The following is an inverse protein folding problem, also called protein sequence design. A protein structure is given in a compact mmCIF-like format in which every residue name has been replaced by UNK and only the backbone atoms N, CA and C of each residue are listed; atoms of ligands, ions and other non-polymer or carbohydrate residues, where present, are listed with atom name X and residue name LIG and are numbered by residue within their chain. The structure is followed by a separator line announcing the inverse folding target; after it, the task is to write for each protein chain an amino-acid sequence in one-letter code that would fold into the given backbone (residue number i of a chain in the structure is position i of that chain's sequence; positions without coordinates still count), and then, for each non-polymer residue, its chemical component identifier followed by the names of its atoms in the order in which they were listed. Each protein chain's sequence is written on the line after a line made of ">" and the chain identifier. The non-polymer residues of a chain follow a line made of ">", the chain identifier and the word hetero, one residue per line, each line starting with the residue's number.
data_IF_951399533969
#
_entry.id   IF_951399533969
#
_cell.length_a   1.000
_cell.length_b   1.000
_cell.length_c   1.000
_cell.angle_alpha   90.00
_cell.angle_beta   90.00
_cell.angle_gamma   90.00
#
_symmetry.space_group_name_H-M   'P 1'
#
loop_
_entity.id
_entity.type
_entity.pdbx_description
1 polymer ?
#
# COMPACT_ATOMS: atom_id res chain seq x y z
N UNK A 1 -34.80 18.90 0.70
CA UNK A 1 -35.04 18.40 1.36
C UNK A 1 -34.92 16.50 1.17
N UNK A 2 -33.76 16.16 0.62
CA UNK A 2 -33.25 14.79 0.65
C UNK A 2 -33.22 13.90 1.51
N UNK A 3 -34.13 12.44 1.09
CA UNK A 3 -34.77 11.77 1.84
C UNK A 3 -33.11 11.39 2.42
N UNK A 4 -32.47 11.87 3.77
CA UNK A 4 -31.34 11.00 4.40
C UNK A 4 -32.18 10.41 4.32
N UNK A 5 -31.01 8.65 3.68
CA UNK A 5 -31.37 7.30 3.94
C UNK A 5 -31.87 6.70 5.49
N UNK A 6 -33.43 5.96 5.64
CA UNK A 6 -34.03 6.09 6.90
C UNK A 6 -33.13 5.56 7.81
N UNK A 7 -31.83 4.67 7.37
CA UNK A 7 -31.43 3.47 8.19
C UNK A 7 -30.42 4.44 8.59
N UNK A 8 -29.66 5.55 8.37
CA UNK A 8 -28.67 6.54 8.47
C UNK A 8 -29.55 7.15 9.54
N UNK A 9 -30.79 8.02 9.88
CA UNK A 9 -31.44 8.53 10.51
C UNK A 9 -31.94 7.83 11.88
N UNK A 10 -32.07 6.42 11.35
CA UNK A 10 -32.34 5.34 12.47
C UNK A 10 -31.80 4.76 13.35
N UNK A 11 -30.20 4.66 13.14
CA UNK A 11 -28.58 4.49 13.64
C UNK A 11 -28.51 6.03 14.19
N UNK A 12 -28.82 7.12 13.74
CA UNK A 12 -28.37 8.18 14.55
C UNK A 12 -29.25 8.49 15.66
N UNK A 13 -30.74 8.01 15.59
CA UNK A 13 -31.37 7.56 16.71
C UNK A 13 -30.68 6.92 18.16
N UNK A 14 -30.87 5.72 17.56
CA UNK A 14 -29.91 4.78 18.44
C UNK A 14 -29.31 4.92 18.96
N UNK A 15 -28.16 5.82 18.20
CA UNK A 15 -26.48 6.19 18.61
C UNK A 15 -26.57 7.47 19.46
N UNK A 16 -28.02 8.23 19.83
CA UNK A 16 -28.46 9.23 20.25
C UNK A 16 -29.31 9.33 21.44
N UNK A 17 -29.98 8.19 21.88
CA UNK A 17 -31.02 7.67 22.73
C UNK A 17 -29.99 7.39 24.08
N UNK A 18 -30.28 8.04 25.09
CA UNK A 18 -30.03 7.51 26.14
C UNK A 18 -30.83 6.76 26.86
N UNK A 19 -29.99 5.65 27.75
CA UNK A 19 -30.44 4.57 28.64
C UNK A 19 -30.65 4.76 29.18
N UNK A 20 -29.67 5.52 30.25
CA UNK A 20 -29.55 5.73 31.83
C UNK A 20 -29.14 7.09 31.71
N UNK A 21 -27.75 7.39 32.92
CA UNK A 21 -27.16 8.59 33.27
C UNK A 21 -26.24 8.97 32.45
N UNK A 22 -27.20 10.62 31.25
CA UNK A 22 -26.26 11.04 30.29
C UNK A 22 -24.68 11.72 31.28
N UNK A 23 -24.82 11.60 32.20
CA UNK A 23 -23.86 12.30 32.91
C UNK A 23 -22.47 11.15 32.84
N UNK A 24 -23.06 9.99 32.96
CA UNK A 24 -22.34 8.67 33.16
C UNK A 24 -21.75 8.35 31.60
N UNK A 25 -22.75 9.05 30.67
CA UNK A 25 -22.20 9.08 29.42
C UNK A 25 -23.33 7.56 28.63
N UNK A 26 -23.86 6.88 29.20
CA UNK A 26 -25.08 5.81 29.31
C UNK A 26 -25.83 6.16 27.96
N UNK A 27 -25.01 6.36 26.58
CA UNK A 27 -25.83 6.84 25.58
C UNK A 27 -25.56 6.00 24.35
N UNK A 28 -26.50 6.05 23.67
CA UNK A 28 -25.92 5.19 22.61
C UNK A 28 -25.64 4.03 22.26
N UNK A 29 -26.31 2.93 21.17
CA UNK A 29 -25.89 1.72 20.85
C UNK A 29 -24.84 1.12 20.92
N UNK A 30 -23.88 2.07 20.50
CA UNK A 30 -22.31 1.71 20.16
C UNK A 30 -21.56 1.18 21.67
N UNK A 31 -21.85 2.14 22.69
CA UNK A 31 -21.61 1.64 24.06
C UNK A 31 -22.20 0.47 24.43
N UNK A 32 -23.73 -0.23 24.49
CA UNK A 32 -24.16 -1.20 24.90
C UNK A 32 -23.47 -2.64 24.08
N UNK A 33 -23.22 -2.31 22.82
CA UNK A 33 -21.88 -3.20 21.85
C UNK A 33 -20.71 -3.13 22.36
N UNK A 34 -20.24 -2.33 22.88
CA UNK A 34 -18.95 -2.83 23.66
C UNK A 34 -19.20 -2.98 24.52
N UNK A 35 -20.00 -3.14 25.33
CA UNK A 35 -20.21 -3.54 26.74
C UNK A 35 -20.64 -4.68 26.88
N UNK A 36 -20.90 -5.65 25.47
CA UNK A 36 -21.53 -6.91 25.11
C UNK A 36 -22.96 -7.18 25.41
N UNK A 37 -23.89 -6.13 25.84
CA UNK A 37 -24.95 -6.17 26.15
C UNK A 37 -25.67 -6.54 24.59
N UNK A 38 -24.87 -5.96 23.53
CA UNK A 38 -25.94 -6.40 22.72
C UNK A 38 -25.03 -7.30 21.59
N UNK A 39 -25.05 -8.20 20.85
CA UNK A 39 -23.89 -9.04 20.35
C UNK A 39 -23.72 -8.42 18.87
N UNK A 40 -24.93 -7.86 17.89
CA UNK A 40 -24.57 -6.92 16.83
C UNK A 40 -25.59 -6.01 17.00
N UNK A 41 -25.50 -5.14 16.09
CA UNK A 41 -26.55 -4.09 15.24
C UNK A 41 -25.95 -3.74 13.87
N UNK A 42 -26.46 -4.05 12.81
CA UNK A 42 -26.33 -4.24 11.35
C UNK A 42 -27.66 -3.62 10.74
N UNK A 43 -27.92 -3.08 9.35
CA UNK A 43 -28.60 -2.91 8.74
C UNK A 43 -28.92 -3.96 8.08
N UNK A 44 -30.40 -4.54 7.59
CA UNK A 44 -30.75 -5.62 6.67
C UNK A 44 -30.46 -5.19 5.13
N UNK A 45 -29.89 -5.81 4.43
CA UNK A 45 -29.73 -5.95 2.63
C UNK A 45 -31.66 -6.08 2.31
N UNK A 46 -31.65 -5.09 1.22
CA UNK A 46 -32.90 -5.31 0.12
C UNK A 46 -32.37 -6.85 -0.54
N UNK A 47 -33.21 -8.44 0.37
CA UNK A 47 -33.61 -9.00 -0.17
C UNK A 47 -32.24 -9.88 -0.68
N UNK A 48 -32.66 -11.31 -1.65
CA UNK A 48 -31.75 -11.83 -1.90
C UNK A 48 -30.54 -10.78 -3.47
N UNK A 49 -29.26 -11.22 -3.83
CA UNK A 49 -28.63 -10.72 -4.70
C UNK A 49 -28.65 -11.54 -5.52
N UNK A 50 -29.17 -12.58 -6.40
CA UNK A 50 -29.23 -13.67 -7.40
C UNK A 50 -30.70 -12.61 -8.19
N UNK A 51 -30.57 -12.22 -9.35
CA UNK A 51 -31.53 -11.90 -10.31
C UNK A 51 -32.53 -13.37 -9.84
N UNK A 52 -34.25 -12.92 -10.29
CA UNK A 52 -35.05 -13.76 -10.60
C UNK A 52 -34.70 -14.70 -11.77
N UNK A 53 -34.99 -15.91 -12.16
CA UNK A 53 -35.13 -16.50 -13.55
C UNK A 53 -36.28 -15.97 -14.25
N UNK A 54 -36.18 -15.40 -15.49
CA UNK A 54 -37.33 -15.00 -16.34
C UNK A 54 -38.07 -15.97 -16.45
N UNK A 55 -40.03 -15.03 -16.33
CA UNK A 55 -40.00 -13.33 -17.11
C UNK A 55 -40.10 -12.64 -15.95
N UNK A 56 -39.54 -11.89 -15.19
CA UNK A 56 -39.30 -10.95 -14.22
C UNK A 56 -39.52 -9.28 -14.82
N UNK A 57 -40.28 -8.39 -14.69
CA UNK A 57 -40.41 -7.42 -15.86
C UNK A 57 -38.63 -5.87 -14.66
N UNK A 58 -38.14 -5.61 -15.50
CA UNK A 58 -36.60 -4.88 -15.52
C UNK A 58 -37.24 -4.24 -13.75
N UNK A 59 -38.51 -3.31 -14.30
CA UNK A 59 -39.16 -2.37 -13.02
C UNK A 59 -38.80 -3.52 -11.26
N UNK A 60 -38.86 -4.60 -11.57
CA UNK A 60 -39.21 -5.09 -9.90
C UNK A 60 -37.72 -5.44 -9.30
N UNK A 61 -36.71 -5.04 -10.31
CA UNK A 61 -35.19 -5.73 -9.46
C UNK A 61 -34.90 -4.69 -8.32
N UNK A 62 -34.57 -5.07 -7.34
CA UNK A 62 -33.91 -4.09 -5.79
C UNK A 62 -32.80 -3.73 -6.69
N UNK A 63 -32.09 -3.15 -5.37
CA UNK A 63 -31.30 -2.02 -5.77
C UNK A 63 -29.66 -3.34 -5.94
N UNK A 64 -29.77 -3.84 -4.99
CA UNK A 64 -28.88 -5.01 -4.93
C UNK A 64 -28.50 -5.47 -6.30
N UNK A 65 -29.41 -6.33 -6.55
CA UNK A 65 -29.62 -7.23 -7.87
C UNK A 65 -29.32 -6.70 -9.18
N UNK A 66 -29.96 -5.09 -9.33
CA UNK A 66 -28.96 -4.10 -10.27
C UNK A 66 -27.61 -4.21 -10.51
N UNK A 67 -27.23 -3.59 -8.63
CA UNK A 67 -25.77 -3.61 -8.86
C UNK A 67 -25.03 -5.16 -8.99
N UNK A 68 -25.66 -6.24 -9.08
CA UNK A 68 -25.10 -7.06 -9.27
C UNK A 68 -24.79 -7.01 -10.36
N UNK A 69 -25.96 -7.20 -11.40
CA UNK A 69 -26.23 -7.48 -12.54
C UNK A 69 -25.02 -6.38 -13.84
N UNK A 70 -24.78 -5.63 -13.37
CA UNK A 70 -24.25 -4.12 -14.24
C UNK A 70 -22.88 -4.06 -13.65
N UNK A 71 -22.84 -4.16 -12.12
CA UNK A 71 -21.82 -3.54 -11.63
C UNK A 71 -20.41 -4.69 -11.07
N UNK A 72 -21.14 -5.51 -10.01
CA UNK A 72 -19.95 -6.41 -9.23
C UNK A 72 -20.31 -7.89 -10.05
N UNK A 73 -20.32 -8.37 -11.53
CA UNK A 73 -20.17 -9.34 -12.19
C UNK A 73 -18.69 -8.88 -13.17
N UNK A 74 -18.05 -10.09 -13.04
CA UNK A 74 -16.92 -9.93 -14.15
C UNK A 74 -16.85 -9.50 -15.68
N UNK A 75 -18.38 -9.71 -15.59
CA UNK A 75 -18.37 -9.42 -17.59
C UNK A 75 -18.86 -7.52 -17.66
N UNK A 76 -19.18 -7.04 -16.20
CA UNK A 76 -19.44 -5.66 -16.41
C UNK A 76 -17.76 -5.03 -16.34
N UNK A 77 -16.90 -5.62 -16.50
CA UNK A 77 -15.52 -4.67 -16.40
C UNK A 77 -15.32 -3.39 -17.32
N UNK A 78 -16.05 -3.53 -18.99
CA UNK A 78 -15.81 -2.51 -19.74
C UNK A 78 -16.74 -1.34 -19.47
N UNK A 79 -18.29 -1.30 -18.33
CA UNK A 79 -19.28 -0.25 -18.52
C UNK A 79 -18.73 0.51 -17.55
N UNK A 80 -19.62 1.82 -17.52
CA UNK A 80 -19.20 2.92 -16.42
C UNK A 80 -19.68 2.74 -15.21
N UNK A 81 -18.84 2.81 -13.98
CA UNK A 81 -19.71 2.51 -12.69
C UNK A 81 -20.84 3.34 -12.58
N UNK A 82 -21.61 2.99 -11.68
CA UNK A 82 -22.67 3.50 -11.67
C UNK A 82 -22.61 4.04 -10.00
N UNK A 83 -22.49 5.02 -10.24
CA UNK A 83 -21.58 5.73 -8.63
C UNK A 83 -23.02 6.50 -7.91
N UNK A 84 -24.32 6.76 -8.66
CA UNK A 84 -25.28 6.96 -7.67
C UNK A 84 -26.01 6.14 -7.05
N UNK A 85 -25.89 4.80 -7.94
CA UNK A 85 -26.84 3.50 -7.55
C UNK A 85 -26.09 3.18 -6.11
N UNK A 86 -24.45 3.05 -6.43
CA UNK A 86 -23.84 2.72 -4.99
C UNK A 86 -23.71 3.40 -3.80
N UNK A 87 -24.08 5.00 -4.10
CA UNK A 87 -24.41 5.68 -3.06
C UNK A 87 -25.54 5.89 -2.32
N UNK A 88 -26.85 5.55 -3.35
CA UNK A 88 -28.04 5.69 -2.88
C UNK A 88 -27.95 3.76 -1.80
N UNK A 89 -27.42 3.07 -2.43
CA UNK A 89 -27.37 1.40 -1.18
C UNK A 89 -26.30 1.39 -0.07
N UNK A 90 -24.85 1.93 -0.29
CA UNK A 90 -23.97 2.17 0.61
C UNK A 90 -23.41 3.23 1.14
N UNK A 91 -24.25 4.19 0.95
CA UNK A 91 -24.08 5.72 1.46
C UNK A 91 -22.67 6.26 0.74
N UNK A 92 -22.24 7.43 1.11
CA UNK A 92 -21.60 8.03 0.48
C UNK A 92 -19.92 7.92 1.05
N UNK A 93 -19.62 7.11 2.01
CA UNK A 93 -18.07 6.56 2.40
C UNK A 93 -17.79 5.85 1.57
N UNK A 94 -18.61 5.10 1.01
CA UNK A 94 -18.24 3.85 -0.19
C UNK A 94 -18.13 4.08 -1.56
N UNK A 95 -19.19 5.31 -1.47
CA UNK A 95 -19.17 5.59 -3.11
C UNK A 95 -17.86 6.69 -3.19
N UNK A 96 -17.98 7.27 -2.62
CA UNK A 96 -16.45 8.24 -2.80
C UNK A 96 -14.93 7.37 -3.11
N UNK A 97 -15.42 5.96 -2.24
CA UNK A 97 -13.70 4.94 -2.70
C UNK A 97 -13.47 4.53 -3.57
N UNK A 98 -14.79 4.19 -4.35
CA UNK A 98 -15.27 3.56 -5.84
C UNK A 98 -15.09 5.01 -7.27
N UNK A 99 -15.63 6.06 -6.85
CA UNK A 99 -15.66 7.13 -7.38
C UNK A 99 -14.05 7.50 -7.37
N UNK A 100 -13.32 7.40 -6.73
CA UNK A 100 -11.61 7.27 -6.31
C UNK A 100 -11.04 6.44 -6.96
N UNK A 101 -11.64 5.13 -6.83
CA UNK A 101 -10.87 3.69 -7.79
C UNK A 101 -11.18 4.09 -9.14
N UNK A 102 -12.41 4.07 -9.55
CA UNK A 102 -12.85 4.26 -11.18
C UNK A 102 -12.21 5.60 -11.51
N UNK A 103 -11.77 6.68 -11.21
CA UNK A 103 -11.49 7.69 -11.41
C UNK A 103 -9.68 7.80 -11.59
N UNK A 104 -8.67 6.85 -10.89
CA UNK A 104 -7.66 6.35 -10.27
C UNK A 104 -7.82 5.42 -11.47
N UNK A 105 -8.24 4.61 -11.83
CA UNK A 105 -8.20 3.62 -13.47
C UNK A 105 -8.01 3.71 -14.21
N UNK A 106 -8.48 5.14 -14.31
CA UNK A 106 -9.32 5.96 -15.82
C UNK A 106 -7.85 6.44 -16.15
N UNK A 107 -6.85 6.97 -15.75
CA UNK A 107 -5.86 8.51 -15.66
C UNK A 107 -4.47 7.36 -15.80
N UNK A 108 -4.62 5.85 -15.03
CA UNK A 108 -3.73 4.80 -15.51
C UNK A 108 -3.33 4.56 -16.09
N UNK A 109 -4.55 4.54 -17.95
CA UNK A 109 -4.59 4.12 -18.58
C UNK A 109 -3.66 5.13 -19.58
N UNK A 110 -3.34 6.37 -20.06
CA UNK A 110 -2.55 6.97 -20.42
C UNK A 110 -1.40 6.81 -19.86
N UNK A 111 -1.14 6.71 -18.53
CA UNK A 111 0.16 6.04 -18.35
C UNK A 111 0.99 5.11 -18.54
N UNK A 112 -0.26 4.08 -18.58
CA UNK A 112 0.57 2.71 -19.18
C UNK A 112 0.82 2.85 -20.67
N UNK A 113 -0.63 3.16 -21.44
CA UNK A 113 0.05 3.49 -23.15
C UNK A 113 1.59 3.82 -23.82
N UNK A 114 2.06 5.02 -22.60
CA UNK A 114 3.16 5.60 -22.96
C UNK A 114 4.05 4.99 -22.42
N UNK A 115 4.21 4.36 -21.02
CA UNK A 115 4.79 3.30 -20.43
C UNK A 115 5.12 1.68 -21.26
N UNK A 116 4.01 1.81 -21.96
CA UNK A 116 4.31 0.62 -22.93
C UNK A 116 4.67 0.64 -24.42
N UNK A 117 4.68 1.97 -24.95
CA UNK A 117 5.29 2.35 -26.09
C UNK A 117 6.74 2.68 -25.41
N UNK A 118 7.71 2.96 -24.50
CA UNK A 118 8.64 3.29 -24.28
C UNK A 118 9.21 1.56 -23.58
N UNK A 119 8.89 1.34 -23.47
CA UNK A 119 9.00 -0.89 -23.15
C UNK A 119 9.05 -1.46 -24.70
N UNK A 120 8.71 -0.76 -25.62
CA UNK A 120 8.23 -1.65 -26.82
C UNK A 120 9.49 -0.66 -27.62
N UNK A 121 9.82 0.25 -27.43
CA UNK A 121 11.34 0.97 -27.70
C UNK A 121 12.46 0.49 -27.08
N UNK A 122 12.51 -0.05 -26.04
CA UNK A 122 13.40 -0.50 -25.04
C UNK A 122 13.66 -2.11 -25.89
N UNK A 123 13.10 -2.77 -26.67
CA UNK A 123 13.24 -3.50 -26.73
C UNK A 123 13.56 -3.93 -28.65
N UNK A 124 13.34 -2.61 -29.20
CA UNK A 124 14.04 -2.16 -30.45
C UNK A 124 15.72 -1.93 -29.62
N UNK A 125 15.98 -1.02 -29.63
CA UNK A 125 17.14 -0.84 -28.68
C UNK A 125 18.07 -1.99 -28.23
N UNK A 126 17.55 -3.18 -27.45
CA UNK A 126 18.13 -4.21 -27.22
C UNK A 126 18.68 -5.04 -28.26
N UNK A 127 18.16 -5.21 -29.41
CA UNK A 127 18.40 -5.66 -31.25
C UNK A 127 19.54 -4.98 -31.66
N UNK A 128 19.58 -3.33 -31.56
CA UNK A 128 20.32 -2.34 -32.43
C UNK A 128 21.87 -2.02 -31.79
N UNK A 129 21.38 -1.41 -30.65
CA UNK A 129 22.48 -0.90 -29.54
C UNK A 129 24.09 -1.74 -29.86
N UNK A 130 24.81 -1.23 -29.78
CA UNK A 130 26.65 -1.39 -30.48
C UNK A 130 26.90 -1.94 -29.35
N UNK A 131 27.03 -0.88 -28.37
CA UNK A 131 27.72 -1.92 -27.30
C UNK A 131 27.21 -3.01 -26.58
N UNK A 132 25.76 -3.46 -26.75
CA UNK A 132 25.26 -4.60 -26.33
C UNK A 132 25.93 -5.36 -27.14
N UNK A 133 26.17 -5.34 -28.84
CA UNK A 133 26.66 -6.03 -29.81
C UNK A 133 28.29 -6.45 -29.50
N UNK A 134 29.25 -5.33 -29.34
CA UNK A 134 30.39 -5.55 -28.99
C UNK A 134 30.48 -6.53 -27.07
N UNK A 135 29.48 -6.12 -26.60
CA UNK A 135 30.09 -7.03 -25.01
C UNK A 135 29.67 -8.58 -25.60
N UNK A 136 28.51 -8.82 -26.44
CA UNK A 136 28.16 -9.63 -26.91
C UNK A 136 29.24 -10.87 -27.60
N UNK A 137 29.86 -10.31 -28.57
CA UNK A 137 31.02 -10.83 -29.49
C UNK A 137 32.35 -10.46 -28.76
N UNK A 138 32.75 -9.91 -27.48
CA UNK A 138 34.12 -9.90 -27.25
C UNK A 138 34.11 -11.25 -26.76
N UNK A 139 33.56 -12.30 -26.92
CA UNK A 139 34.06 -13.65 -26.38
C UNK A 139 34.86 -13.81 -25.23
N UNK A 140 35.74 -14.21 -25.28
CA UNK A 140 37.06 -14.29 -24.16
C UNK A 140 37.87 -13.57 -23.86
N UNK A 141 38.19 -12.22 -24.59
CA UNK A 141 39.44 -11.24 -24.33
C UNK A 141 39.05 -10.64 -23.15
N UNK A 142 38.18 -10.32 -22.79
CA UNK A 142 38.17 -9.60 -21.37
C UNK A 142 37.74 -10.84 -19.79
N UNK A 143 38.63 -10.67 -19.13
CA UNK A 143 38.58 -11.25 -17.69
C UNK A 143 38.27 -10.30 -17.11
N UNK A 144 37.18 -10.78 -15.95
CA UNK A 144 36.54 -10.05 -14.96
C UNK A 144 37.45 -10.18 -13.65
N UNK A 145 37.68 -9.43 -12.81
CA UNK A 145 38.03 -9.53 -11.31
C UNK A 145 36.97 -10.69 -10.96
N UNK A 146 37.62 -11.25 -9.45
CA UNK A 146 36.80 -12.37 -9.07
C UNK A 146 35.42 -11.47 -7.95
N UNK A 147 34.01 -11.24 -8.08
CA UNK A 147 33.62 -10.98 -6.79
C UNK A 147 33.69 -11.26 -5.28
N UNK A 148 34.14 -12.25 -5.27
CA UNK A 148 34.26 -13.02 -4.10
C UNK A 148 36.09 -13.56 -3.60
N UNK A 149 36.47 -13.53 -2.77
CA UNK A 149 37.62 -13.92 -2.28
C UNK A 149 37.97 -15.51 -2.80
N UNK A 150 36.78 -16.47 -2.85
CA UNK A 150 36.79 -17.69 -3.41
C UNK A 150 36.19 -17.77 -4.72
N UNK A 151 36.03 -16.93 -5.20
CA UNK A 151 35.26 -17.48 -6.91
C UNK A 151 36.56 -16.81 -7.69
N UNK A 152 35.91 -17.71 -8.97
CA UNK A 152 37.14 -17.84 -10.23
C UNK A 152 36.79 -16.59 -10.57
N UNK A 153 37.76 -16.16 -11.85
CA UNK A 153 37.64 -15.26 -12.45
C UNK A 153 36.47 -15.73 -13.65
N UNK A 154 35.92 -14.55 -14.22
CA UNK A 154 34.70 -14.42 -14.83
C UNK A 154 34.95 -13.95 -16.71
N UNK A 155 34.37 -14.38 -17.31
CA UNK A 155 34.72 -13.55 -18.70
C UNK A 155 33.42 -12.33 -19.06
N UNK A 156 33.84 -11.49 -19.59
CA UNK A 156 32.84 -9.96 -20.06
C UNK A 156 31.71 -10.80 -20.36
N UNK A 157 32.24 -11.10 -21.73
CA UNK A 157 30.40 -11.87 -22.59
C UNK A 157 29.78 -12.56 -21.85
N UNK A 158 29.75 -13.62 -21.09
CA UNK A 158 28.81 -13.63 -19.79
C UNK A 158 27.31 -13.38 -19.45
N UNK A 159 27.87 -12.05 -19.46
CA UNK A 159 26.69 -10.67 -19.43
C UNK A 159 26.21 -10.82 -20.41
N UNK A 160 26.37 -10.87 -21.47
CA UNK A 160 25.44 -10.57 -22.81
C UNK A 160 23.79 -10.24 -22.31
N UNK A 161 23.46 -11.16 -21.92
CA UNK A 161 21.96 -11.57 -21.58
C UNK A 161 21.10 -10.37 -20.45
N UNK A 162 21.66 -10.38 -19.46
CA UNK A 162 21.82 -9.55 -18.60
C UNK A 162 21.81 -8.42 -18.97
N UNK A 163 23.10 -7.87 -19.40
CA UNK A 163 23.09 -6.32 -20.05
C UNK A 163 22.09 -6.10 -21.22
N UNK A 164 21.78 -6.80 -22.16
CA UNK A 164 20.69 -6.77 -23.18
C UNK A 164 19.18 -6.46 -22.11
N UNK A 165 18.72 -7.05 -20.93
CA UNK A 165 17.83 -6.67 -20.49
C UNK A 165 17.97 -5.57 -19.29
N UNK A 166 18.82 -5.19 -19.48
CA UNK A 166 19.32 -3.80 -18.82
C UNK A 166 18.72 -2.75 -19.52
N UNK A 167 19.27 -2.56 -20.95
CA UNK A 167 18.89 -1.60 -22.14
C UNK A 167 17.29 -1.32 -22.27
N UNK A 168 16.27 -2.86 -21.75
CA UNK A 168 15.32 -2.78 -21.88
C UNK A 168 14.63 -1.43 -20.37
N UNK A 169 15.33 -1.50 -19.43
CA UNK A 169 14.79 -0.66 -18.57
C UNK A 169 15.60 0.54 -18.45
N UNK A 170 16.91 0.93 -18.83
CA UNK A 170 17.75 2.00 -18.72
C UNK A 170 18.28 2.35 -20.43
N UNK A 171 16.97 3.05 -21.41
CA UNK A 171 17.08 3.88 -22.38
C UNK A 171 16.76 5.46 -22.07
N UNK A 172 16.95 6.00 -23.27
CA UNK A 172 16.74 7.45 -22.95
C UNK A 172 15.41 7.73 -23.20
N UNK A 173 14.31 6.47 -23.34
CA UNK A 173 12.65 7.09 -23.53
C UNK A 173 12.24 7.02 -21.75
N UNK A 174 13.31 5.92 -20.88
CA UNK A 174 12.69 6.13 -19.54
C UNK A 174 13.02 7.12 -18.97
N UNK A 175 14.07 8.28 -19.23
CA UNK A 175 14.14 9.48 -18.90
C UNK A 175 12.86 10.58 -19.59
N UNK A 176 12.61 10.14 -20.39
CA UNK A 176 11.15 11.00 -20.99
C UNK A 176 10.16 10.62 -20.12
N UNK A 177 9.69 9.04 -20.19
CA UNK A 177 9.16 8.89 -19.19
C UNK A 177 8.81 9.24 -17.44
N UNK A 178 9.92 9.88 -16.91
CA UNK A 178 10.17 9.64 -15.52
C UNK A 178 9.40 11.66 -15.38
N UNK A 179 10.11 12.18 -16.51
CA UNK A 179 8.89 13.79 -16.47
C UNK A 179 7.99 13.37 -16.62
N UNK A 180 7.24 12.41 -17.54
CA UNK A 180 6.04 12.32 -17.98
C UNK A 180 5.24 11.86 -16.80
N UNK A 181 5.48 11.27 -16.16
CA UNK A 181 5.59 10.51 -14.73
C UNK A 181 4.99 11.30 -13.61
N UNK A 182 5.99 12.32 -13.80
CA UNK A 182 6.18 13.31 -12.43
C UNK A 182 4.94 14.23 -12.91
N UNK A 183 4.84 14.97 -14.01
CA UNK A 183 3.85 15.67 -14.54
C UNK A 183 1.87 15.14 -14.57
N UNK A 184 2.23 13.86 -14.64
CA UNK A 184 1.01 13.33 -14.37
C UNK A 184 0.66 13.02 -13.10
N UNK A 185 1.29 12.55 -12.84
CA UNK A 185 0.76 12.95 -10.70
C UNK A 185 0.49 14.14 -10.18
N UNK A 186 0.95 15.26 -10.90
CA UNK A 186 0.61 16.44 -10.70
C UNK A 186 -1.23 16.59 -11.04
N UNK A 187 -0.96 16.10 -12.21
CA UNK A 187 -2.15 16.53 -12.68
C UNK A 187 -3.14 15.67 -12.53
N UNK A 188 -2.91 14.49 -12.05
CA UNK A 188 -4.06 13.24 -11.83
C UNK A 188 -4.44 14.01 -10.49
N UNK A 189 -3.67 14.57 -9.57
CA UNK A 189 -4.43 14.72 -7.78
C UNK A 189 -5.10 16.34 -8.22
N UNK A 190 -4.62 17.25 -8.93
CA UNK A 190 -5.37 18.22 -9.07
C UNK A 190 -6.81 17.93 -9.80
N UNK A 191 -6.98 17.16 -10.91
CA UNK A 191 -8.15 16.84 -11.31
C UNK A 191 -9.00 16.01 -10.50
N UNK A 192 -8.09 14.91 -9.69
CA UNK A 192 -8.94 14.39 -8.47
C UNK A 192 -9.54 15.20 -7.41
N UNK A 193 -9.02 16.32 -6.67
CA UNK A 193 -8.96 17.03 -6.10
C UNK A 193 -10.51 17.66 -6.37
N UNK A 194 -10.25 18.46 -7.61
CA UNK A 194 -11.90 19.11 -8.26
C UNK A 194 -12.66 18.35 -8.59
N UNK A 195 -13.02 17.19 -8.84
CA UNK A 195 -13.88 15.57 -9.11
C UNK A 195 -14.46 15.64 -7.44
N UNK A 196 -13.34 15.71 -6.65
CA UNK A 196 -13.77 15.31 -5.05
C UNK A 196 -14.97 16.77 -4.72
N UNK A 197 -14.47 17.51 -4.93
CA UNK A 197 -15.18 18.87 -4.41
C UNK A 197 -16.70 18.94 -5.29
N UNK A 198 -16.69 18.71 -6.73
CA UNK A 198 -17.67 18.48 -7.78
C UNK A 198 -18.85 17.05 -7.20
N UNK A 199 -18.37 16.07 -6.20
CA UNK A 199 -18.90 14.91 -5.68
C UNK A 199 -19.60 15.28 -4.68
N UNK A 200 -18.79 16.10 -3.75
CA UNK A 200 -18.83 16.21 -2.40
C UNK A 200 -20.34 17.18 -2.44
N UNK A 201 -19.89 18.51 -3.09
CA UNK A 201 -20.98 19.65 -3.78
C UNK A 201 -22.41 18.69 -3.94
N UNK A 202 -22.42 18.20 -5.15
CA UNK A 202 -23.18 17.34 -5.53
C UNK A 202 -24.15 16.19 -4.53
N UNK A 203 -23.54 15.66 -3.56
CA UNK A 203 -24.05 14.79 -2.61
C UNK A 203 -24.00 15.76 -1.35
N UNK A 204 -24.42 16.92 -1.42
CA UNK A 204 -24.55 17.92 -0.18
C UNK A 204 -23.66 17.28 1.45
N UNK A 205 -22.07 16.71 0.64
CA UNK A 205 -21.31 16.41 1.86
C UNK A 205 -20.74 17.65 2.36
N UNK A 206 -20.46 18.77 1.99
CA UNK A 206 -19.55 19.69 2.33
C UNK A 206 -19.23 19.72 3.65
N UNK A 207 -19.81 19.73 4.68
CA UNK A 207 -19.86 20.60 5.78
C UNK A 207 -20.48 19.86 6.91
N UNK A 208 -20.27 18.15 6.47
CA UNK A 208 -20.58 17.29 7.51
C UNK A 208 -19.28 17.31 8.72
N UNK A 209 -18.47 17.25 8.33
CA UNK A 209 -17.55 17.07 9.80
C UNK A 209 -17.37 17.99 11.05
N UNK A 210 -17.93 19.61 10.70
CA UNK A 210 -17.43 20.34 11.02
C UNK A 210 -18.78 20.77 12.23
N UNK A 211 -20.00 19.99 11.76
CA UNK A 211 -21.66 20.56 12.45
C UNK A 211 -22.07 19.43 13.20
N UNK A 212 -21.59 18.23 13.23
CA UNK A 212 -22.39 16.72 13.05
C UNK A 212 -21.52 15.54 14.01
N UNK A 213 -20.48 16.06 13.73
CA UNK A 213 -19.68 14.38 14.23
C UNK A 213 -19.52 14.68 15.83
N UNK A 214 -19.76 13.50 16.18
CA UNK A 214 -19.69 13.05 18.07
C UNK A 214 -18.56 12.47 18.50
N UNK A 215 -18.48 12.83 19.79
CA UNK A 215 -17.52 12.26 20.27
C UNK A 215 -17.73 10.52 20.36
N UNK A 216 -16.33 9.86 20.18
CA UNK A 216 -16.67 8.60 20.26
C UNK A 216 -16.91 7.35 21.39
N UNK A 217 -17.34 6.24 21.59
CA UNK A 217 -18.17 5.75 22.41
C UNK A 217 -17.24 5.78 23.85
N UNK A 218 -15.80 4.93 23.10
CA UNK A 218 -14.99 4.27 23.65
C UNK A 218 -14.36 5.45 24.88
N UNK A 219 -14.28 6.89 23.81
CA UNK A 219 -13.57 8.51 24.55
C UNK A 219 -14.68 8.69 25.68
N UNK A 220 -16.19 8.30 25.40
CA UNK A 220 -16.91 9.26 26.43
C UNK A 220 -17.10 8.34 27.77
N UNK A 221 -16.81 7.24 27.66
CA UNK A 221 -16.50 6.00 28.30
C UNK A 221 -15.01 6.09 29.22
N UNK A 222 -13.84 6.18 29.03
CA UNK A 222 -12.58 6.12 29.38
C UNK A 222 -12.36 7.49 29.67
N UNK A 223 -13.16 8.97 29.39
CA UNK A 223 -12.66 9.98 29.46
C UNK A 223 -12.54 10.43 31.71
N UNK A 224 -11.82 11.28 31.89
CA UNK A 224 -11.65 11.24 33.39
C UNK A 224 -12.20 12.08 33.65
N UNK A 225 -12.59 13.52 32.83
CA UNK A 225 -13.43 14.48 33.45
C UNK A 225 -14.24 15.02 32.22
N UNK A 226 -15.84 15.75 32.79
CA UNK A 226 -16.21 16.76 31.98
C UNK A 226 -15.68 18.03 31.84
N UNK A 227 -16.14 18.81 30.82
CA UNK A 227 -15.66 20.04 30.40
C UNK A 227 -16.65 20.55 29.78
N UNK A 228 -17.38 21.78 30.09
CA UNK A 228 -18.17 22.60 29.56
C UNK A 228 -17.80 23.46 28.10
N UNK A 229 -18.00 23.10 27.38
CA UNK A 229 -17.77 23.41 25.89
C UNK A 229 -18.30 25.08 25.93
N UNK A 230 -17.55 26.04 25.20
CA UNK A 230 -17.63 27.57 25.38
C UNK A 230 -18.57 27.56 24.20
N UNK A 231 -18.85 26.78 23.33
CA UNK A 231 -19.70 27.54 22.00
C UNK A 231 -21.07 26.74 22.41
N UNK A 232 -20.90 25.45 22.49
CA UNK A 232 -22.66 24.31 22.80
C UNK A 232 -22.93 24.84 24.31
N UNK A 233 -22.64 24.99 25.25
CA UNK A 233 -22.96 25.49 26.63
C UNK A 233 -23.12 23.87 26.98
N UNK A 234 -22.70 22.73 26.84
CA UNK A 234 -23.18 21.49 26.94
C UNK A 234 -21.77 21.41 27.65
N UNK A 235 -21.97 19.94 28.56
CA UNK A 235 -21.19 19.40 29.35
C UNK A 235 -20.22 18.09 28.40
N UNK A 236 -19.27 17.62 28.32
CA UNK A 236 -18.57 17.30 27.23
C UNK A 236 -17.75 16.62 28.06
N UNK A 237 -17.47 15.30 27.63
CA UNK A 237 -16.12 14.26 27.74
C UNK A 237 -14.72 15.14 27.74
N UNK A 238 -14.00 15.30 28.55
CA UNK A 238 -13.25 16.29 28.48
C UNK A 238 -11.26 15.17 28.51
N UNK A 239 -10.73 15.00 27.86
CA UNK A 239 -9.36 14.70 28.03
C UNK A 239 -8.34 15.50 27.85
N UNK A 240 -7.37 15.51 28.88
CA UNK A 240 -6.48 16.88 29.04
C UNK A 240 -5.17 16.83 27.80
N UNK A 241 -4.93 17.71 27.28
CA UNK A 241 -4.17 17.93 25.93
C UNK A 241 -2.45 17.69 26.41
N UNK A 242 -2.08 18.10 27.60
CA UNK A 242 -0.47 17.64 27.59
C UNK A 242 -0.56 16.46 28.16
N UNK A 243 -1.31 15.79 28.72
CA UNK A 243 -1.24 14.00 28.59
C UNK A 243 -1.54 13.26 27.97
N UNK A 244 -2.42 13.76 26.62
CA UNK A 244 -2.34 13.49 25.23
C UNK A 244 -0.89 13.65 24.65
N UNK A 245 -0.42 14.80 24.46
CA UNK A 245 0.80 15.10 23.54
C UNK A 245 1.71 13.98 24.62
N UNK A 246 1.88 13.99 26.17
CA UNK A 246 2.83 13.06 25.99
C UNK A 246 2.45 11.55 25.56
N UNK A 247 1.54 10.98 25.39
CA UNK A 247 0.74 9.88 24.97
C UNK A 247 1.50 9.47 23.60
N UNK A 248 1.14 11.03 22.94
CA UNK A 248 0.83 10.52 21.15
C UNK A 248 3.06 10.51 20.89
N UNK A 249 3.36 11.69 22.07
CA UNK A 249 5.06 11.45 21.80
C UNK A 249 5.43 10.06 21.75
N UNK A 250 4.99 9.61 22.93
CA UNK A 250 5.64 8.38 23.22
C UNK A 250 5.40 7.26 22.08
N UNK A 251 4.01 7.46 21.79
CA UNK A 251 3.51 6.49 20.47
C UNK A 251 4.07 6.94 19.25
N UNK A 252 4.77 8.34 18.55
CA UNK A 252 5.84 8.03 18.04
C UNK A 252 7.10 7.70 18.30
N UNK A 253 7.75 7.82 19.35
CA UNK A 253 8.85 7.25 19.90
C UNK A 253 8.68 5.34 19.39
N UNK A 254 7.67 4.73 19.92
CA UNK A 254 7.75 3.42 19.58
C UNK A 254 7.56 3.49 17.80
N UNK A 255 6.79 3.94 16.82
CA UNK A 255 7.28 4.10 16.13
C UNK A 255 8.93 4.03 15.31
N UNK A 256 9.50 5.06 15.65
CA UNK A 256 11.10 4.86 15.57
C UNK A 256 11.45 3.48 15.51
N UNK A 257 11.54 2.90 16.89
CA UNK A 257 12.13 2.00 17.43
C UNK A 257 11.42 1.04 16.22
N UNK A 258 10.21 0.87 15.75
CA UNK A 258 9.76 -0.16 15.18
C UNK A 258 10.89 0.31 13.48
N UNK A 259 10.99 1.32 13.06
CA UNK A 259 11.95 1.83 11.90
C UNK A 259 13.43 0.84 11.94
N UNK A 260 13.76 1.18 12.95
CA UNK A 260 14.65 0.45 13.37
C UNK A 260 14.58 -1.20 13.26
N UNK A 261 13.77 -1.17 13.64
CA UNK A 261 13.61 -2.97 13.61
C UNK A 261 13.61 -3.29 12.18
N UNK A 262 12.90 -2.53 11.27
CA UNK A 262 12.98 -2.89 9.73
C UNK A 262 14.06 -2.58 8.71
N UNK A 263 14.85 -1.44 9.82
CA UNK A 263 16.29 -1.41 8.47
C UNK A 263 16.94 -2.90 9.37
N UNK A 264 16.74 -3.30 10.59
CA UNK A 264 17.93 -4.31 11.23
C UNK A 264 17.49 -5.96 10.03
N UNK A 265 16.24 -5.89 9.86
CA UNK A 265 15.66 -7.32 8.84
C UNK A 265 16.52 -6.86 7.71
N UNK A 266 16.17 -5.58 6.80
CA UNK A 266 16.46 -5.54 5.67
C UNK A 266 18.22 -5.68 5.56
N UNK A 267 19.09 -5.81 6.92
CA UNK A 267 20.35 -6.01 6.84
C UNK A 267 20.53 -7.56 7.02
N UNK A 268 19.81 -8.32 7.51
CA UNK A 268 19.40 -8.87 7.72
C UNK A 268 19.00 -10.55 6.62
N UNK A 269 18.33 -9.54 5.63
CA UNK A 269 18.14 -10.26 4.61
C UNK A 269 19.18 -10.21 3.42
N UNK A 270 19.54 -8.70 3.23
CA UNK A 270 21.24 -8.66 2.74
C UNK A 270 22.41 -9.42 2.84
N UNK A 271 22.43 -9.84 3.99
CA UNK A 271 23.18 -10.80 5.04
C UNK A 271 23.16 -12.07 3.90
N UNK A 272 21.55 -12.65 4.47
CA UNK A 272 21.00 -13.86 3.76
C UNK A 272 21.57 -14.35 2.52
N UNK A 273 21.22 -13.02 1.58
CA UNK A 273 21.46 -13.12 0.35
C UNK A 273 22.85 -12.95 -0.74
N UNK A 274 23.78 -12.43 0.45
CA UNK A 274 25.56 -12.23 -0.04
C UNK A 274 25.78 -13.80 0.97
N UNK A 275 25.55 -14.62 1.96
CA UNK A 275 25.63 -16.20 2.52
C UNK A 275 25.41 -16.93 1.59
N UNK A 276 24.08 -17.12 0.73
CA UNK A 276 23.14 -17.85 -0.36
C UNK A 276 24.36 -17.91 -1.41
N UNK A 277 24.78 -16.56 -1.57
CA UNK A 277 25.68 -16.44 -2.92
C UNK A 277 26.99 -17.37 -2.79
N UNK A 278 27.74 -17.12 -1.30
CA UNK A 278 28.94 -17.79 -1.56
C UNK A 278 28.27 -19.51 -1.53
N UNK A 279 27.96 -19.61 -0.72
CA UNK A 279 27.41 -21.19 -0.53
C UNK A 279 27.19 -22.24 -2.09
N UNK A 280 26.09 -21.75 -2.79
CA UNK A 280 26.26 -21.89 -3.72
C UNK A 280 27.29 -21.88 -5.17
N UNK A 281 27.77 -20.79 -5.27
CA UNK A 281 29.29 -20.61 -5.86
C UNK A 281 30.06 -21.48 -5.21
N UNK A 282 30.12 -22.08 -4.30
CA UNK A 282 31.08 -23.46 -3.79
C UNK A 282 30.38 -24.84 -4.36
N UNK A 283 29.08 -24.47 -4.53
CA UNK A 283 28.51 -26.14 -5.28
C UNK A 283 29.55 -26.40 -6.83
N UNK A 284 29.93 -27.28 -6.59
CA UNK A 284 30.33 -28.00 -7.98
C UNK A 284 29.36 -28.56 -9.06
N UNK A 285 27.93 -27.95 -8.77
CA UNK A 285 26.97 -28.07 -9.69
C UNK A 285 26.52 -27.11 -10.98
N UNK A 286 25.47 -27.31 -11.65
CA UNK A 286 25.11 -27.01 -12.43
C UNK A 286 24.35 -25.02 -12.29
N UNK A 287 23.88 -25.52 -10.34
CA UNK A 287 23.49 -24.37 -9.60
C UNK A 287 24.72 -22.99 -9.73
N UNK A 288 25.91 -23.24 -9.61
CA UNK A 288 26.88 -22.49 -9.86
C UNK A 288 26.80 -21.35 -10.73
N UNK A 289 26.48 -21.87 -11.91
CA UNK A 289 26.10 -21.25 -12.88
C UNK A 289 25.27 -19.40 -13.00
N UNK A 290 24.12 -19.87 -12.26
CA UNK A 290 23.01 -19.06 -11.91
C UNK A 290 22.72 -18.77 -10.05
N UNK A 291 23.89 -18.75 -9.50
CA UNK A 291 23.95 -18.30 -8.28
C UNK A 291 23.71 -17.04 -7.58
N UNK A 292 23.80 -16.62 -8.62
CA UNK A 292 23.47 -14.70 -8.49
C UNK A 292 22.10 -14.16 -8.26
N UNK A 293 21.37 -14.93 -10.16
CA UNK A 293 20.32 -14.99 -9.74
C UNK A 293 19.00 -15.84 -9.24
N UNK A 294 19.71 -16.59 -8.62
CA UNK A 294 19.22 -17.72 -7.95
C UNK A 294 18.72 -17.48 -5.88
N UNK A 295 20.10 -16.58 -6.12
CA UNK A 295 20.10 -15.88 -4.64
C UNK A 295 18.92 -14.33 -5.02
N UNK A 296 19.32 -13.63 -5.86
CA UNK A 296 18.38 -12.38 -5.74
C UNK A 296 17.20 -12.76 -5.94
N UNK A 297 16.60 -14.20 -6.43
CA UNK A 297 15.20 -14.46 -6.48
C UNK A 297 14.98 -14.46 -5.34
N UNK A 298 15.63 -15.56 -4.80
CA UNK A 298 14.65 -16.47 -3.16
C UNK A 298 14.90 -15.22 -2.52
N UNK A 299 16.09 -14.15 -2.07
CA UNK A 299 16.01 -13.23 -1.22
C UNK A 299 15.02 -11.75 -1.23
N UNK A 300 14.40 -11.64 -2.84
CA UNK A 300 12.86 -10.96 -3.25
C UNK A 300 11.93 -11.71 -2.98
N UNK A 301 11.72 -12.66 -2.86
CA UNK A 301 10.68 -13.82 -1.91
C UNK A 301 10.76 -13.57 -0.43
N UNK A 302 11.63 -13.90 0.25
CA UNK A 302 11.52 -14.01 1.61
C UNK A 302 11.93 -12.25 2.15
N UNK A 303 11.94 -11.48 1.08
CA UNK A 303 11.60 -9.94 1.18
C UNK A 303 10.33 -9.61 1.67
N UNK A 304 9.33 -10.19 0.31
CA UNK A 304 7.87 -10.17 0.22
C UNK A 304 7.42 -10.54 1.76
N UNK A 305 7.72 -11.90 1.73
CA UNK A 305 7.14 -12.46 2.48
C UNK A 305 6.88 -12.42 4.00
N UNK A 306 8.63 -11.50 4.89
CA UNK A 306 8.40 -10.40 5.92
C UNK A 306 7.83 -9.02 5.56
N UNK A 307 7.59 -8.72 4.48
CA UNK A 307 6.59 -7.63 4.20
C UNK A 307 5.60 -7.67 4.56
N UNK A 308 4.50 -8.76 4.13
CA UNK A 308 2.96 -9.44 4.32
C UNK A 308 3.23 -9.47 6.10
N UNK A 309 3.95 -10.33 6.63
CA UNK A 309 3.73 -10.63 8.24
C UNK A 309 4.32 -9.38 8.46
N UNK A 310 5.34 -8.57 8.63
CA UNK A 310 5.52 -7.33 9.85
C UNK A 310 3.75 -6.17 9.31
N UNK A 311 3.59 -6.74 8.08
CA UNK A 311 2.24 -5.23 7.38
C UNK A 311 0.78 -5.87 8.83
N UNK A 312 0.82 -7.15 9.07
CA UNK A 312 -0.36 -7.60 9.88
C UNK A 312 0.26 -6.68 11.10
N UNK A 313 1.37 -7.30 12.06
CA UNK A 313 1.49 -6.58 13.46
C UNK A 313 1.80 -5.53 13.02
N UNK A 314 2.25 -4.50 12.23
CA UNK A 314 1.76 -3.24 12.43
C UNK A 314 0.40 -2.62 12.36
N UNK A 315 -0.49 -3.26 11.40
CA UNK A 315 -1.38 -2.65 11.62
C UNK A 315 -2.46 -3.21 13.31
N UNK A 316 -2.00 -4.37 13.13
CA UNK A 316 -2.28 -4.34 14.80
C UNK A 316 -1.83 -3.27 15.84
N UNK A 317 -0.71 -3.35 15.95
CA UNK A 317 0.53 -2.31 17.07
C UNK A 317 -0.37 -0.99 16.94
N UNK A 318 -0.65 -0.55 15.26
CA UNK A 318 -1.29 0.69 15.36
C UNK A 318 -2.42 0.82 16.05
N UNK A 319 -3.25 -0.04 15.51
CA UNK A 319 -4.36 -0.41 16.49
C UNK A 319 -4.66 -0.16 17.70
N UNK A 320 -3.80 -0.41 18.52
CA UNK A 320 -3.29 -0.69 19.95
C UNK A 320 -3.10 0.88 20.64
N UNK A 321 -2.01 1.30 19.81
CA UNK A 321 -1.40 2.73 20.13
C UNK A 321 -1.94 3.56 20.11
N UNK A 322 -2.86 3.55 18.78
CA UNK A 322 -3.94 4.79 18.45
C UNK A 322 -5.14 4.72 19.63
N UNK A 323 -5.19 3.52 19.76
CA UNK A 323 -6.82 3.61 21.23
C UNK A 323 -5.97 3.92 22.25
N UNK A 324 -4.53 3.53 22.88
CA UNK A 324 -3.88 4.10 23.91
C UNK A 324 -4.00 5.92 24.01
N UNK A 325 -3.82 6.33 22.30
CA UNK A 325 -3.74 8.18 23.12
C UNK A 325 -4.66 8.88 22.58
N UNK A 326 -6.14 8.03 22.81
CA UNK A 326 -7.15 8.89 22.94
C UNK A 326 -7.91 9.68 22.30
N UNK A 327 -7.95 9.62 21.28
CA UNK A 327 -8.60 10.61 20.29
C UNK A 327 -10.45 10.99 20.56
N UNK A 328 -10.69 11.99 20.40
CA UNK A 328 -12.05 12.43 20.90
C UNK A 328 -12.98 12.05 19.44
N UNK A 329 -12.57 12.11 18.06
CA UNK A 329 -13.37 12.34 16.97
C UNK A 329 -13.03 10.95 16.78
N UNK A 330 -13.60 10.44 15.79
CA UNK A 330 -13.49 9.27 14.45
C UNK A 330 -12.59 9.58 13.43
N UNK A 331 -12.85 10.75 13.05
CA UNK A 331 -11.99 11.11 12.07
C UNK A 331 -10.45 11.64 12.51
N UNK A 332 -10.06 12.15 13.81
CA UNK A 332 -9.12 12.11 14.01
C UNK A 332 -8.47 10.75 14.52
N UNK A 333 -9.16 9.68 15.15
CA UNK A 333 -8.55 9.02 15.39
C UNK A 333 -8.37 7.86 14.10
N UNK A 334 -8.97 8.09 12.87
CA UNK A 334 -8.71 7.21 11.83
C UNK A 334 -7.59 8.07 11.15
N UNK A 335 -7.62 9.36 10.78
CA UNK A 335 -6.11 10.15 10.57
C UNK A 335 -4.82 9.63 11.08
N UNK A 336 -5.19 9.76 12.67
CA UNK A 336 -3.77 8.96 13.40
C UNK A 336 -3.60 7.88 13.76
N UNK A 337 -4.21 6.85 12.26
CA UNK A 337 -4.38 5.69 12.81
C UNK A 337 -3.50 5.33 10.97
N UNK A 338 -4.40 5.99 10.44
CA UNK A 338 -3.63 6.00 8.83
C UNK A 338 -2.13 6.50 8.52
N UNK A 339 -1.95 7.63 9.32
CA UNK A 339 -0.75 8.12 8.97
C UNK A 339 0.15 7.11 9.75
N UNK A 340 0.01 6.58 11.30
CA UNK A 340 0.86 5.97 11.95
C UNK A 340 1.25 4.36 11.16
N UNK A 341 -0.07 4.07 9.83
CA UNK A 341 0.13 2.55 9.57
C UNK A 341 0.94 3.04 7.87
N UNK A 342 0.67 3.72 7.91
CA UNK A 342 1.25 4.45 6.41
C UNK A 342 2.82 5.10 6.40
N UNK A 343 2.90 5.45 7.49
CA UNK A 343 4.68 5.41 7.88
C UNK A 343 5.36 4.27 7.78
N UNK A 344 4.78 3.40 8.71
CA UNK A 344 5.28 1.43 9.01
C UNK A 344 5.19 0.89 7.24
N UNK A 345 4.51 0.99 7.14
CA UNK A 345 4.08 0.70 5.36
C UNK A 345 5.05 1.05 4.48
N UNK A 346 5.52 2.20 4.59
CA UNK A 346 5.93 3.02 3.66
C UNK A 346 7.40 2.60 3.71
N UNK A 347 8.02 2.59 5.12
CA UNK A 347 9.47 2.42 5.20
C UNK A 347 9.72 0.61 5.09
N UNK A 348 8.74 -0.19 5.38
CA UNK A 348 8.86 -1.76 5.03
C UNK A 348 8.68 -1.93 3.73
N UNK A 349 7.85 -1.28 2.62
CA UNK A 349 8.09 -1.25 1.36
C UNK A 349 8.84 -0.99 0.59
N UNK A 350 9.40 0.10 0.85
CA UNK A 350 10.56 0.72 0.17
C UNK A 350 12.05 0.73 0.21
N UNK A 351 11.98 0.35 1.60
CA UNK A 351 13.33 0.30 2.34
C UNK A 351 14.42 -0.54 1.59
N UNK A 352 13.58 -1.44 1.07
CA UNK A 352 14.79 -2.41 -0.09
C UNK A 352 15.02 -1.73 -0.92
N UNK A 353 13.72 -1.49 -2.07
CA UNK A 353 14.10 -0.75 -3.19
C UNK A 353 15.20 0.47 -3.37
N UNK A 354 15.16 1.45 -2.11
CA UNK A 354 16.07 2.28 -1.64
C UNK A 354 17.37 1.93 -2.09
N UNK A 355 17.56 1.16 -0.47
CA UNK A 355 18.59 0.61 -0.57
C UNK A 355 19.49 0.09 -1.68
N UNK A 356 18.80 -0.66 -2.91
CA UNK A 356 19.66 -1.39 -4.02
C UNK A 356 19.97 -0.02 -5.15
N UNK A 357 18.64 0.75 -4.91
CA UNK A 357 19.09 1.98 -5.92
C UNK A 357 20.28 2.99 -5.48
N UNK A 358 20.45 3.16 -4.01
CA UNK A 358 21.13 4.53 -3.83
C UNK A 358 22.46 3.64 -3.33
N UNK A 359 22.66 3.08 -2.57
CA UNK A 359 23.28 2.40 -1.62
C UNK A 359 24.06 1.49 -1.93
N UNK A 360 24.06 0.23 -2.60
CA UNK A 360 24.27 -0.99 -3.11
C UNK A 360 25.45 -0.69 -4.29
N UNK A 361 26.67 -1.30 -4.55
CA UNK A 361 27.09 -0.99 -5.25
C UNK A 361 28.17 0.31 -4.90
N UNK A 362 28.16 1.43 -3.99
CA UNK A 362 28.49 2.75 -4.45
C UNK A 362 29.83 2.84 -3.36
N UNK A 363 29.95 1.72 -1.91
CA UNK A 363 30.60 1.52 -1.13
C UNK A 363 31.48 0.68 -1.11
N UNK A 364 32.23 -0.24 -2.12
CA UNK A 364 32.93 -1.24 -2.19
C UNK A 364 34.26 -0.96 -2.12
N UNK A 365 34.92 0.06 -2.72
CA UNK A 365 35.80 0.21 -2.64
C UNK A 365 36.36 -0.28 -4.56
N UNK A 366 37.64 -0.80 -4.13
CA UNK A 366 38.70 -0.96 -5.80
C UNK A 366 39.20 -2.15 -5.69
N UNK A 367 39.72 -3.29 -6.38
CA UNK A 367 40.28 -4.46 -6.30
C UNK A 367 41.61 -4.10 -5.39
N UNK A 368 42.19 -4.65 -4.24
CA UNK A 368 43.42 -4.11 -3.64
C UNK A 368 42.81 -4.01 -2.22
N UNK A 369 41.62 -3.03 -2.10
CA UNK A 369 41.15 -1.83 -1.03
C UNK A 369 39.83 -2.26 -0.79
N UNK A 370 39.39 -3.55 -0.35
CA UNK A 370 37.88 -3.50 -0.15
C UNK A 370 37.14 -2.67 1.44
N UNK A 371 35.79 -2.08 1.14
CA UNK A 371 35.29 -1.66 2.02
C UNK A 371 34.66 -2.45 2.77
N UNK A 372 35.16 -3.05 4.29
CA UNK A 372 34.35 -4.17 5.11
C UNK A 372 33.59 -3.56 5.94
N UNK A 373 31.64 -4.45 5.95
CA UNK A 373 31.02 -4.07 6.90
C UNK A 373 31.05 -4.87 8.02
N UNK A 374 30.93 -5.31 9.18
CA UNK A 374 31.48 -6.03 10.15
C UNK A 374 31.90 -6.89 9.21
N UNK A 375 33.43 -7.24 8.94
CA UNK A 375 34.82 -7.71 8.25
C UNK A 375 33.93 -8.61 7.45
N UNK A 376 33.01 -7.77 6.52
CA UNK A 376 32.38 -8.68 5.37
C UNK A 376 32.58 -8.01 4.32
N UNK A 377 32.74 -8.14 3.09
CA UNK A 377 33.12 -6.90 1.95
C UNK A 377 31.74 -6.64 1.65
N UNK A 378 31.43 -5.63 1.25
CA UNK A 378 30.15 -5.22 0.96
C UNK A 378 29.69 -5.57 -0.44
N UNK A 379 28.58 -5.41 -0.30
CA UNK A 379 27.61 -6.31 -1.40
C UNK A 379 27.50 -5.22 -3.31
N UNK A 380 28.80 -5.63 -4.37
CA UNK A 380 29.15 -5.56 -5.14
C UNK A 380 27.51 -5.56 -6.00
N UNK A 381 27.29 -4.63 -6.98
CA UNK A 381 26.05 -4.68 -8.17
C UNK A 381 26.79 -5.84 -9.06
N UNK A 382 25.61 -6.63 -9.52
CA UNK A 382 25.96 -7.57 -10.37
C UNK A 382 26.97 -7.13 -11.46
N UNK A 383 27.42 -7.88 -12.31
CA UNK A 383 27.96 -7.20 -13.81
C UNK A 383 26.90 -6.68 -14.87
N UNK A 384 25.40 -7.00 -14.79
CA UNK A 384 24.70 -6.19 -15.45
C UNK A 384 24.12 -5.30 -14.86
N UNK A 385 24.95 -4.54 -13.77
CA UNK A 385 23.92 -3.10 -12.74
C UNK A 385 23.29 -3.73 -11.61
N UNK A 386 23.10 -2.81 -10.99
CA UNK A 386 22.16 -3.01 -9.83
C UNK A 386 20.35 -2.97 -10.06
N UNK A 387 20.23 -2.01 -11.10
CA UNK A 387 18.99 -1.58 -12.25
C UNK A 387 18.27 -2.98 -12.35
N UNK A 388 18.67 -4.28 -13.03
CA UNK A 388 17.92 -5.39 -13.01
C UNK A 388 17.16 -5.70 -11.56
N UNK A 389 18.07 -6.14 -10.66
CA UNK A 389 17.82 -6.63 -9.84
C UNK A 389 16.53 -5.39 -8.60
N UNK A 390 17.11 -4.27 -9.29
CA UNK A 390 15.71 -3.11 -8.40
C UNK A 390 14.33 -3.52 -9.21
N UNK A 391 14.55 -3.72 -10.27
CA UNK A 391 13.10 -3.61 -11.25
C UNK A 391 12.41 -4.93 -10.87
N UNK A 392 13.18 -6.39 -10.58
CA UNK A 392 13.28 -7.56 -10.24
C UNK A 392 11.93 -7.31 -8.99
N UNK A 393 12.98 -6.48 -8.21
CA UNK A 393 12.52 -6.50 -6.84
C UNK A 393 10.83 -6.47 -6.60
N UNK A 394 11.01 -5.12 -7.23
CA UNK A 394 9.83 -4.54 -7.26
C UNK A 394 8.42 -5.08 -8.27
N UNK A 395 8.89 -5.80 -9.19
CA UNK A 395 8.19 -6.48 -10.12
C UNK A 395 7.49 -7.83 -8.65
N UNK A 396 8.59 -8.08 -8.15
CA UNK A 396 7.99 -9.68 -7.37
C UNK A 396 7.22 -8.38 -5.88
N UNK A 397 7.34 -7.59 -5.32
CA UNK A 397 6.47 -6.58 -5.14
C UNK A 397 5.46 -6.56 -5.13
N UNK A 398 5.25 -5.29 -6.06
CA UNK A 398 3.85 -5.11 -6.97
C UNK A 398 2.78 -6.29 -7.43
N UNK A 399 3.59 -7.67 -8.25
CA UNK A 399 2.65 -8.13 -8.87
C UNK A 399 2.41 -9.34 -7.31
N UNK A 400 3.59 -9.73 -6.54
CA UNK A 400 3.70 -10.54 -5.52
C UNK A 400 2.21 -10.36 -4.30
N UNK A 401 2.46 -8.80 -3.89
CA UNK A 401 1.41 -8.38 -3.43
C UNK A 401 0.00 -8.71 -3.77
N UNK A 402 -0.02 -8.18 -4.94
CA UNK A 402 -1.26 -7.87 -5.42
C UNK A 402 -2.05 -9.32 -5.48
N UNK A 403 -1.45 -10.59 -6.09
CA UNK A 403 -2.00 -11.72 -6.06
C UNK A 403 -2.37 -12.31 -4.99
N UNK A 404 -1.16 -12.17 -4.13
CA UNK A 404 -1.40 -12.28 -2.51
C UNK A 404 -2.68 -11.98 -1.62
N UNK A 405 -2.93 -10.57 -2.02
CA UNK A 405 -4.00 -9.77 -1.65
C UNK A 405 -5.40 -10.55 -2.03
N UNK A 406 -5.60 -10.30 -3.65
CA UNK A 406 -6.15 -10.64 -3.90
C UNK A 406 -7.11 -12.12 -4.04
N UNK A 407 -6.07 -12.84 -3.82
CA UNK A 407 -6.08 -14.38 -3.47
C UNK A 407 -6.95 -14.40 -1.69
N UNK A 408 -6.38 -13.68 -1.14
CA UNK A 408 -6.90 -13.70 0.67
C UNK A 408 -8.15 -12.92 0.10
N UNK A 409 -8.43 -12.12 -0.32
CA UNK A 409 -9.77 -11.33 -0.36
C UNK A 409 -10.90 -12.26 -1.02
N UNK A 410 -10.32 -12.95 -1.87
CA UNK A 410 -11.30 -14.38 -2.54
C UNK A 410 -11.80 -15.82 -1.54
N UNK A 411 -10.76 -15.78 -0.77
CA UNK A 411 -10.35 -16.70 0.06
C UNK A 411 -11.30 -16.45 1.26
N UNK A 412 -10.76 -15.72 1.75
CA UNK A 412 -11.16 -15.53 2.96
C UNK A 412 -11.83 -13.76 3.37
N UNK A 413 -13.39 -13.79 3.22
CA UNK A 413 -14.18 -13.13 2.96
C UNK A 413 -14.11 -11.95 4.31
#
# INVERSE_FOLDING_TARGET
>A
MYIVCPVLQLYEILARTPYGSVKKGEVGIDRLLSEKVFSAAYPLHEGGFQPPTPPVFPQSFGLRQILYSYWATWSSWRRYQPLDHIREYFGEKIALYFAWLGFYTGWLLPASLVGLVVFLFGFWLMATDVPAKELCDSGDSFIMCPLCKVCTQWNYSSICLTFKAGILFDNGGTVFLSVFMSLWAVTFLEYWKRTCTALSHRWDCSEFEDIEERPRPEFTAMAPMNMRNPVTGAEEPYFPENKRLKRTLTGYMVIIVLIAVVLMFLIAIILYRTILRIVISKSNGFLSFSAARIASLSGSVLNLFIILMLSKVYTSLANVLTHWEMHRTQTKYEDMFILKVFILKFVNLFSAPVYIAFFKGSFVGYPGKYNTLFGLRNEDCGAGGCLIELAQELLVIMVGKQLINNIYEFIWP
#
